data_IF_961209875003
#
_entry.id   IF_961209875003
#
_cell.length_a   1.000
_cell.length_b   1.000
_cell.length_c   1.000
_cell.angle_alpha   90.00
_cell.angle_beta   90.00
_cell.angle_gamma   90.00
#
_symmetry.space_group_name_H-M   'P 1'
#
loop_
_entity.id
_entity.type
_entity.pdbx_description
1 polymer ?
#
# COMPACT_ATOMS: atom_id res chain seq x y z
N UNK A 1 42.26 11.14 -1.60
CA UNK A 1 41.20 11.87 -0.62
C UNK A 1 40.31 12.12 -1.49
N UNK A 2 38.73 11.52 -0.96
CA UNK A 2 37.85 10.91 -2.23
C UNK A 2 37.25 11.73 -2.72
N UNK A 3 36.34 11.33 -3.72
CA UNK A 3 35.98 11.80 -4.69
C UNK A 3 34.34 12.38 -4.80
N UNK A 4 33.92 13.28 -5.14
CA UNK A 4 32.60 14.01 -4.70
C UNK A 4 32.26 13.78 -6.24
N UNK A 5 32.07 13.10 -7.47
CA UNK A 5 31.80 13.32 -8.78
C UNK A 5 30.55 12.40 -8.57
N UNK A 6 29.96 12.45 -7.80
CA UNK A 6 28.45 12.37 -8.05
C UNK A 6 27.17 13.28 -7.24
N UNK A 7 27.00 14.47 -7.77
CA UNK A 7 26.28 14.96 -7.52
C UNK A 7 24.66 14.19 -7.88
N UNK A 8 23.90 13.53 -6.86
CA UNK A 8 22.71 12.97 -7.05
C UNK A 8 21.60 14.46 -7.08
N UNK A 9 21.03 14.62 -7.85
CA UNK A 9 19.66 15.27 -7.86
C UNK A 9 18.43 15.21 -7.32
N UNK A 10 18.90 14.04 -6.42
CA UNK A 10 18.17 13.06 -5.43
C UNK A 10 18.55 12.30 -4.69
N UNK A 11 18.14 12.88 -3.46
CA UNK A 11 18.37 12.41 -2.13
C UNK A 11 18.23 11.11 -1.90
N UNK A 12 18.35 10.49 -0.93
CA UNK A 12 17.82 8.96 -0.43
C UNK A 12 16.45 8.94 0.04
N UNK A 13 15.89 7.66 -0.17
CA UNK A 13 14.65 8.04 0.03
C UNK A 13 14.32 8.09 2.01
N UNK A 14 13.13 8.91 1.82
CA UNK A 14 13.06 9.62 2.91
C UNK A 14 13.84 10.48 3.65
N UNK A 15 14.56 11.63 2.37
CA UNK A 15 15.30 12.83 3.11
C UNK A 15 14.72 13.46 1.95
N UNK A 16 14.83 14.94 2.18
CA UNK A 16 14.40 16.13 1.77
C UNK A 16 15.92 16.86 1.04
N UNK A 17 15.41 17.43 -0.03
CA UNK A 17 16.72 18.36 -0.27
C UNK A 17 16.21 20.00 -0.20
N UNK A 18 16.97 20.65 0.24
CA UNK A 18 17.30 22.19 0.49
C UNK A 18 17.73 22.83 -0.70
N UNK A 19 16.32 23.18 -1.78
CA UNK A 19 17.49 23.95 -2.44
C UNK A 19 18.24 25.16 -2.75
N UNK A 20 18.29 25.84 -1.75
CA UNK A 20 19.12 26.93 -1.51
C UNK A 20 20.78 26.26 -0.72
N UNK A 21 20.12 25.42 0.45
CA UNK A 21 21.29 25.32 1.06
C UNK A 21 22.34 24.20 0.14
N UNK A 22 21.61 23.56 -0.50
CA UNK A 22 21.78 22.25 -1.11
C UNK A 22 22.33 21.16 -0.87
N UNK A 23 21.59 20.87 0.36
CA UNK A 23 21.65 20.16 1.16
C UNK A 23 20.68 18.58 1.43
N UNK A 24 20.85 17.38 2.10
CA UNK A 24 19.78 16.55 2.31
C UNK A 24 19.16 16.33 3.52
N UNK A 25 18.11 16.73 4.54
CA UNK A 25 17.91 16.38 5.57
C UNK A 25 17.61 14.69 5.97
N UNK A 26 17.87 14.58 7.22
CA UNK A 26 17.26 13.34 7.01
C UNK A 26 15.55 13.00 7.77
N UNK A 27 14.47 11.87 7.97
CA UNK A 27 13.30 12.14 8.51
C UNK A 27 12.96 12.79 10.18
N UNK A 28 14.01 13.04 11.24
CA UNK A 28 14.18 13.66 12.26
C UNK A 28 14.10 15.56 11.80
N UNK A 29 14.95 15.82 10.99
CA UNK A 29 15.01 17.20 10.53
C UNK A 29 13.84 17.35 9.45
N UNK A 30 12.86 16.69 9.36
CA UNK A 30 11.57 16.92 8.64
C UNK A 30 10.96 16.97 9.24
N UNK A 31 9.74 17.99 8.86
CA UNK A 31 8.08 18.38 9.80
C UNK A 31 8.50 18.22 11.42
N UNK A 32 9.49 18.62 11.93
CA UNK A 32 10.11 18.46 13.29
C UNK A 32 9.63 19.83 13.95
N UNK A 33 9.08 20.57 13.47
CA UNK A 33 8.92 21.78 13.77
C UNK A 33 10.25 23.29 13.70
N UNK A 34 11.01 22.93 13.40
CA UNK A 34 12.17 23.79 13.00
C UNK A 34 12.83 23.73 11.66
N UNK A 35 13.00 25.08 11.50
CA UNK A 35 13.41 25.33 9.77
C UNK A 35 14.67 24.90 10.27
N UNK A 36 14.94 23.86 9.19
CA UNK A 36 16.16 23.07 9.07
C UNK A 36 16.57 23.60 7.81
N UNK A 37 15.99 24.15 6.62
CA UNK A 37 16.26 24.57 4.95
C UNK A 37 16.18 26.25 5.52
N UNK A 38 16.89 26.73 4.44
CA UNK A 38 16.36 28.33 4.77
C UNK A 38 15.24 28.16 3.66
N UNK A 39 15.07 27.81 3.03
CA UNK A 39 13.79 28.03 1.85
C UNK A 39 12.36 27.56 2.63
N UNK A 40 12.56 26.87 4.17
CA UNK A 40 11.87 26.67 4.78
C UNK A 40 10.82 25.26 3.96
N UNK A 41 11.45 24.29 3.09
CA UNK A 41 11.23 22.93 2.37
C UNK A 41 10.99 21.93 3.42
N UNK A 42 11.55 21.74 4.18
CA UNK A 42 11.75 20.87 5.44
C UNK A 42 10.39 20.99 6.28
N UNK A 43 9.71 22.38 6.35
CA UNK A 43 8.48 22.12 7.18
C UNK A 43 7.07 22.40 5.91
N UNK A 44 7.91 22.33 4.57
CA UNK A 44 6.66 22.77 3.82
C UNK A 44 5.27 21.48 3.25
N UNK A 45 4.18 21.37 2.86
CA UNK A 45 3.82 20.35 3.18
C UNK A 45 3.69 18.40 3.68
N UNK A 46 3.81 18.65 4.76
CA UNK A 46 4.30 18.15 5.87
C UNK A 46 3.21 16.54 5.63
N UNK A 47 2.20 17.38 5.17
CA UNK A 47 0.57 16.10 5.21
C UNK A 47 0.91 15.12 4.05
N UNK A 48 2.36 15.62 2.86
CA UNK A 48 2.29 14.89 1.98
C UNK A 48 3.64 14.16 2.12
N UNK A 49 4.96 14.34 2.85
CA UNK A 49 6.02 13.76 3.52
C UNK A 49 6.00 12.96 4.20
N UNK A 50 5.12 13.51 4.91
CA UNK A 50 5.54 12.09 6.09
C UNK A 50 4.23 11.52 5.67
N UNK A 51 4.38 10.11 5.73
CA UNK A 51 3.24 9.29 5.44
C UNK A 51 2.34 8.97 6.10
N UNK A 52 1.13 9.41 5.99
CA UNK A 52 0.19 9.25 7.31
C UNK A 52 -0.13 8.16 7.95
N UNK A 53 0.29 6.91 7.70
CA UNK A 53 0.04 5.60 7.87
C UNK A 53 1.92 4.58 7.52
N UNK A 54 2.41 4.36 8.89
CA UNK A 54 3.47 3.43 8.96
C UNK A 54 4.24 2.68 7.47
N UNK A 55 4.76 2.22 7.08
CA UNK A 55 5.20 1.54 6.24
C UNK A 55 4.33 0.16 5.99
N UNK A 56 3.96 -0.60 7.12
CA UNK A 56 3.04 -1.61 7.09
C UNK A 56 1.59 -1.53 7.50
N UNK A 57 1.38 -0.54 7.21
CA UNK A 57 0.04 -0.08 7.51
C UNK A 57 -0.65 -0.15 6.18
N UNK A 58 -2.10 0.12 6.27
CA UNK A 58 -2.74 0.14 5.05
C UNK A 58 -3.82 1.66 5.15
N UNK A 59 -3.92 2.48 4.74
CA UNK A 59 -5.45 3.87 5.06
C UNK A 59 -6.34 3.58 4.02
N UNK A 60 -7.17 3.64 4.94
CA UNK A 60 -8.38 3.43 4.59
C UNK A 60 -9.06 4.74 3.72
N UNK A 61 -10.23 4.88 3.50
CA UNK A 61 -11.08 5.83 2.87
C UNK A 61 -11.38 7.07 3.65
N UNK A 62 -11.54 6.60 4.86
CA UNK A 62 -11.77 7.50 6.27
C UNK A 62 -10.01 8.10 6.92
N UNK A 63 -9.14 7.73 6.33
CA UNK A 63 -7.76 8.29 6.46
C UNK A 63 -7.03 7.61 7.62
N UNK A 64 -8.06 6.73 8.42
CA UNK A 64 -7.43 5.78 9.38
C UNK A 64 -6.12 4.71 8.78
N UNK A 65 -5.48 4.28 9.78
CA UNK A 65 -4.24 3.17 9.40
C UNK A 65 -4.61 2.21 10.12
N UNK A 66 -4.85 1.05 9.81
CA UNK A 66 -4.79 -0.32 10.33
C UNK A 66 -3.68 -1.03 9.58
N UNK A 67 -3.15 -2.26 10.23
CA UNK A 67 -1.97 -3.41 9.75
C UNK A 67 -2.41 -3.28 8.52
N UNK A 68 -1.82 -3.62 7.73
CA UNK A 68 -1.97 -4.80 6.37
C UNK A 68 -2.28 -5.85 6.59
N UNK A 69 -1.88 -6.79 7.92
CA UNK A 69 -2.73 -8.04 7.97
C UNK A 69 -4.16 -8.08 8.64
N UNK A 70 -4.85 -6.83 8.39
CA UNK A 70 -6.10 -6.59 9.03
C UNK A 70 -7.09 -6.46 7.70
N UNK A 71 -6.24 -5.86 6.35
CA UNK A 71 -6.79 -5.89 5.41
C UNK A 71 -7.18 -7.29 4.31
N UNK A 72 -8.36 -7.34 4.12
CA UNK A 72 -9.04 -8.75 3.81
C UNK A 72 -8.87 -9.87 4.82
N UNK A 73 -9.51 -9.35 6.00
CA UNK A 73 -9.50 -10.35 6.93
C UNK A 73 -10.87 -10.79 7.36
N UNK A 74 -11.57 -10.10 6.79
CA UNK A 74 -13.14 -10.37 6.82
C UNK A 74 -14.05 -9.48 7.92
N UNK A 75 -13.28 -8.69 8.24
CA UNK A 75 -13.82 -7.46 9.57
C UNK A 75 -13.45 -6.48 9.14
N UNK A 76 -14.88 -5.10 9.13
CA UNK A 76 -14.38 -3.70 9.12
C UNK A 76 -13.59 -3.06 9.98
N UNK A 77 -12.19 -3.67 10.27
CA UNK A 77 -11.14 -2.71 10.57
C UNK A 77 -11.18 -1.40 10.60
N UNK A 78 -11.46 -0.78 9.39
CA UNK A 78 -11.41 0.47 8.70
C UNK A 78 -12.40 1.64 9.55
N UNK A 79 -13.72 0.58 9.56
CA UNK A 79 -14.84 1.10 9.79
C UNK A 79 -15.95 1.52 8.55
N UNK A 80 -15.47 1.73 7.59
CA UNK A 80 -16.23 1.95 6.52
C UNK A 80 -15.90 1.29 5.61
N UNK A 81 -15.40 -0.35 5.81
CA UNK A 81 -15.44 -1.38 4.58
C UNK A 81 -14.19 -1.47 3.54
N UNK A 82 -13.26 -0.09 3.80
CA UNK A 82 -12.58 -0.10 2.76
C UNK A 82 -11.88 -0.85 2.42
N UNK A 83 -10.87 -1.23 3.66
CA UNK A 83 -10.25 -2.49 4.11
C UNK A 83 -10.89 -4.17 3.21
N UNK A 84 -11.97 -4.03 3.19
CA UNK A 84 -12.71 -5.86 2.45
C UNK A 84 -13.04 -5.52 1.17
N UNK A 85 -12.94 -4.40 0.90
CA UNK A 85 -13.28 -3.78 -1.01
C UNK A 85 -12.79 -4.38 -1.53
N UNK A 86 -11.44 -4.41 -1.52
CA UNK A 86 -10.69 -4.71 -3.13
C UNK A 86 -9.98 -5.86 -2.58
N UNK A 87 -10.70 -6.54 -2.17
CA UNK A 87 -10.37 -8.45 -1.85
C UNK A 87 -10.15 -9.64 -2.65
N UNK A 88 -10.79 -8.97 -4.06
CA UNK A 88 -10.87 -9.73 -4.70
C UNK A 88 -10.00 -10.92 -5.58
N UNK A 89 -8.77 -10.11 -5.42
CA UNK A 89 -7.49 -10.62 -5.91
C UNK A 89 -6.96 -11.27 -4.72
N UNK A 90 -6.88 -10.87 -3.40
CA UNK A 90 -5.78 -11.57 -2.16
C UNK A 90 -6.89 -12.86 -2.48
N UNK A 91 -8.16 -12.63 -2.14
CA UNK A 91 -8.91 -14.31 -1.77
C UNK A 91 -8.84 -15.06 -2.90
N UNK A 92 -8.74 -14.78 -3.95
CA UNK A 92 -8.21 -16.01 -4.75
C UNK A 92 -7.23 -16.58 -5.11
N UNK A 93 -6.41 -15.59 -4.01
CA UNK A 93 -4.39 -16.41 -4.22
C UNK A 93 -4.52 -17.46 -3.26
N UNK A 94 -5.27 -17.01 -1.91
CA UNK A 94 -5.17 -18.00 -0.65
C UNK A 94 -6.34 -18.48 -0.49
N UNK A 95 -7.99 -17.99 -0.95
CA UNK A 95 -9.30 -19.62 -0.54
C UNK A 95 -10.02 -19.46 -2.01
N UNK A 96 -9.31 -19.43 -2.99
CA UNK A 96 -10.25 -19.42 -4.24
C UNK A 96 -9.22 -20.26 -5.27
N UNK A 97 -10.12 -20.38 -6.94
CA UNK A 97 -9.48 -20.55 -7.88
C UNK A 97 -10.33 -19.58 -9.30
N UNK A 98 -9.30 -19.25 -9.68
CA UNK A 98 -10.07 -18.57 -11.53
C UNK A 98 -10.93 -19.67 -12.16
N UNK A 99 -11.64 -19.35 -12.36
CA UNK A 99 -12.24 -19.87 -13.80
C UNK A 99 -11.61 -19.53 -14.98
N UNK A 100 -11.64 -20.55 -16.04
CA UNK A 100 -10.51 -20.51 -16.87
C UNK A 100 -11.29 -18.94 -17.92
N UNK A 101 -12.44 -18.13 -17.84
CA UNK A 101 -12.91 -17.16 -17.86
C UNK A 101 -12.31 -15.73 -17.16
N UNK A 102 -11.86 -15.92 -16.36
CA UNK A 102 -10.89 -14.84 -15.23
C UNK A 102 -12.16 -14.68 -14.22
N UNK A 103 -12.94 -15.24 -13.94
CA UNK A 103 -13.99 -15.22 -12.24
C UNK A 103 -13.30 -15.85 -11.35
N UNK A 104 -13.22 -14.84 -10.62
CA UNK A 104 -12.78 -15.50 -9.10
C UNK A 104 -13.53 -16.47 -7.93
N UNK A 105 -13.72 -17.61 -7.69
CA UNK A 105 -14.21 -18.19 -6.90
C UNK A 105 -13.94 -18.70 -5.94
N UNK A 106 -14.70 -17.99 -4.61
CA UNK A 106 -14.05 -19.48 -3.46
C UNK A 106 -13.86 -20.45 -3.58
N UNK A 107 -12.92 -21.50 -2.81
CA UNK A 107 -13.04 -23.09 -2.62
C UNK A 107 -14.50 -23.82 -2.25
N UNK A 108 -14.96 -23.10 -1.52
CA UNK A 108 -16.12 -23.52 -1.35
C UNK A 108 -17.53 -23.37 -2.16
N UNK A 109 -17.21 -22.91 -3.87
CA UNK A 109 -17.77 -23.18 -4.49
C UNK A 109 -16.95 -23.86 -5.97
N UNK A 110 -15.84 -23.90 -5.47
CA UNK A 110 -15.17 -25.68 -6.78
C UNK A 110 -16.07 -26.98 -5.99
N UNK A 111 -16.39 -27.64 -6.94
CA UNK A 111 -17.21 -28.83 -6.93
C UNK A 111 -18.03 -28.75 -5.70
N UNK A 112 -18.67 -27.47 -5.71
CA UNK A 112 -19.87 -27.65 -4.94
C UNK A 112 -20.99 -28.60 -5.62
N UNK A 113 -20.97 -29.25 -6.63
CA UNK A 113 -22.31 -29.79 -7.59
C UNK A 113 -23.17 -28.77 -7.96
N UNK A 114 -22.64 -26.93 -8.07
CA UNK A 114 -23.54 -25.90 -8.84
C UNK A 114 -22.75 -25.28 -9.85
N UNK A 115 -23.41 -24.83 -10.53
CA UNK A 115 -22.45 -23.94 -11.91
C UNK A 115 -22.37 -22.63 -11.26
N UNK A 116 -21.05 -22.33 -10.48
CA UNK A 116 -21.00 -20.98 -10.34
C UNK A 116 -19.95 -20.07 -11.27
N UNK A 117 -18.73 -20.87 -12.42
CA UNK A 117 -18.55 -20.23 -13.33
C UNK A 117 -19.29 -20.61 -14.46
N UNK A 118 -19.67 -19.10 -15.33
CA UNK A 118 -19.86 -19.14 -16.57
C UNK A 118 -19.24 -19.99 -17.86
N UNK A 119 -17.96 -20.10 -17.75
CA UNK A 119 -17.85 -21.62 -18.60
C UNK A 119 -18.03 -22.90 -17.32
N UNK A 120 -18.56 -23.25 -16.28
CA UNK A 120 -18.24 -24.14 -15.93
C UNK A 120 -17.08 -25.41 -15.70
N UNK A 121 -15.69 -24.51 -15.85
CA UNK A 121 -14.49 -24.57 -15.42
C UNK A 121 -14.54 -25.47 -13.61
N UNK A 122 -15.29 -24.65 -12.64
CA UNK A 122 -15.45 -24.64 -11.40
C UNK A 122 -15.58 -26.44 -10.98
N UNK A 123 -16.55 -27.12 -11.92
CA UNK A 123 -17.01 -28.14 -11.71
C UNK A 123 -16.49 -29.37 -12.70
N UNK A 124 -15.13 -28.69 -13.56
CA UNK A 124 -14.62 -29.66 -14.35
C UNK A 124 -13.54 -30.20 -13.88
N UNK A 125 -12.50 -29.45 -13.14
CA UNK A 125 -11.39 -29.87 -12.53
C UNK A 125 -11.38 -30.69 -11.07
N UNK A 126 -12.27 -30.88 -10.77
CA UNK A 126 -12.48 -31.84 -9.75
C UNK A 126 -12.23 -33.27 -9.56
N UNK A 127 -11.20 -33.71 -8.42
CA UNK A 127 -10.75 -35.02 -8.66
C UNK A 127 -11.18 -35.98 -7.63
#
# INVERSE_FOLDING_TARGET
MSDEAGCPSTCKPNEIFCTVDRKCLKDHEICNGVNDCSDEMDEFECEKIIPRCDKDSYECFDESCIPKSKVCDGKNDCGDWSDEQDCLEKKCEDFGAYCDDGTCLNHDKLCDGNYDCLDFSDERSCK
#
